data_IF_882062756662
#
_entry.id   IF_882062756662
#
_cell.length_a   1.000
_cell.length_b   1.000
_cell.length_c   1.000
_cell.angle_alpha   90.00
_cell.angle_beta   90.00
_cell.angle_gamma   90.00
#
_symmetry.space_group_name_H-M   'P 1'
#
loop_
_entity.id
_entity.type
_entity.pdbx_description
1 polymer ?
#
# COMPACT_ATOMS: atom_id res chain seq x y z
N UNK A 1 7.29 -9.69 6.88
CA UNK A 1 7.59 -8.99 6.15
C UNK A 1 6.73 -8.58 5.40
N UNK A 2 6.04 -7.79 5.11
CA UNK A 2 4.90 -7.23 4.22
C UNK A 2 5.32 -7.51 2.70
N UNK A 3 4.75 -7.84 1.90
CA UNK A 3 4.64 -8.19 0.23
C UNK A 3 4.18 -6.83 -0.25
N UNK A 4 4.88 -6.21 -0.85
CA UNK A 4 3.70 -4.99 -1.53
C UNK A 4 4.08 -5.08 -2.83
N UNK A 5 3.17 -5.20 -4.21
CA UNK A 5 3.36 -5.53 -5.62
C UNK A 5 3.03 -3.61 -5.54
N UNK A 6 3.85 -3.08 -6.46
CA UNK A 6 3.99 -1.65 -6.86
C UNK A 6 4.10 -1.63 -8.32
N UNK A 7 3.39 -1.33 -9.28
CA UNK A 7 3.58 -1.23 -10.72
C UNK A 7 2.96 0.53 -11.16
N UNK A 8 2.89 0.66 -12.30
CA UNK A 8 2.29 2.10 -12.87
C UNK A 8 1.73 1.36 -13.77
N UNK A 9 0.11 2.63 -13.84
CA UNK A 9 -1.37 2.20 -14.59
C UNK A 9 -0.66 2.27 -15.93
N UNK A 10 -1.29 2.61 -16.90
CA UNK A 10 -1.32 3.02 -18.12
C UNK A 10 -1.86 4.30 -18.56
N UNK A 11 -2.40 4.94 -17.31
CA UNK A 11 -2.53 6.60 -17.20
C UNK A 11 -1.55 7.09 -16.16
N UNK A 12 -0.04 6.36 -16.18
CA UNK A 12 1.03 6.98 -15.05
C UNK A 12 1.00 7.22 -13.92
N UNK A 13 -0.32 6.60 -13.47
CA UNK A 13 -0.72 6.58 -11.67
C UNK A 13 0.29 5.51 -11.22
N UNK A 14 0.84 5.52 -10.09
CA UNK A 14 1.42 4.46 -9.26
C UNK A 14 0.16 3.98 -8.49
N UNK A 15 0.17 2.31 -8.48
CA UNK A 15 -0.68 1.31 -8.01
C UNK A 15 0.13 0.52 -6.81
N UNK A 16 -0.11 0.83 -5.52
CA UNK A 16 0.54 -0.47 -4.80
C UNK A 16 -0.72 -1.24 -3.82
N UNK A 17 -0.37 -2.65 -4.08
CA UNK A 17 -1.23 -3.40 -3.45
C UNK A 17 -0.66 -4.35 -2.40
N UNK A 18 -1.32 -4.69 -1.44
CA UNK A 18 -0.82 -5.61 -0.48
C UNK A 18 -1.19 -7.28 -0.81
N UNK A 19 -0.20 -8.29 -0.72
CA UNK A 19 -0.51 -9.48 -1.49
C UNK A 19 -1.17 -10.27 -0.19
N UNK A 20 -1.02 -9.43 1.03
CA UNK A 20 -1.45 -10.59 2.13
C UNK A 20 -3.13 -9.93 2.37
N UNK A 21 -3.39 -8.73 1.75
CA UNK A 21 -4.78 -8.66 2.13
C UNK A 21 -5.44 -8.30 0.98
N UNK A 22 -5.97 -9.65 0.04
CA UNK A 22 -6.74 -8.99 -1.08
C UNK A 22 -7.87 -8.23 -0.79
N UNK A 23 -7.58 -7.16 -1.75
CA UNK A 23 -8.62 -6.00 -1.28
C UNK A 23 -8.13 -4.46 -0.96
N UNK A 24 -6.85 -4.79 -0.51
CA UNK A 24 -6.05 -3.06 0.19
C UNK A 24 -5.43 -2.96 -1.38
N UNK A 25 -5.94 -1.79 -2.19
CA UNK A 25 -5.04 -1.29 -3.09
C UNK A 25 -5.50 0.50 -3.06
N UNK A 26 -4.20 0.89 -2.96
CA UNK A 26 -4.30 2.32 -3.49
C UNK A 26 -3.47 2.73 -4.54
N UNK A 27 -3.99 3.91 -5.22
CA UNK A 27 -3.07 4.56 -6.12
C UNK A 27 -2.61 5.99 -5.42
N UNK A 28 -1.34 6.58 -6.11
CA UNK A 28 -0.82 7.57 -6.20
C UNK A 28 -0.17 8.10 -6.84
N UNK A 29 -0.18 9.23 -6.78
CA UNK A 29 0.48 10.11 -8.14
C UNK A 29 2.54 9.99 -8.52
N UNK A 30 2.74 9.64 -7.17
CA UNK A 30 4.38 8.97 -7.43
C UNK A 30 4.58 7.54 -6.90
N UNK A 31 5.36 7.29 -6.73
CA UNK A 31 5.62 5.52 -5.90
C UNK A 31 5.52 5.72 -4.82
N UNK A 32 6.95 7.04 -3.98
CA UNK A 32 6.48 7.31 -2.56
C UNK A 32 5.53 7.56 -2.07
N UNK A 33 4.49 8.51 -3.14
CA UNK A 33 2.73 8.43 -2.24
C UNK A 33 1.75 7.17 -1.86
N UNK A 34 2.14 6.72 -3.12
CA UNK A 34 1.07 4.97 -2.40
C UNK A 34 2.01 4.30 -2.21
N UNK A 35 3.13 4.40 -1.52
CA UNK A 35 3.50 3.49 -0.45
C UNK A 35 2.87 4.27 0.87
N UNK A 36 3.10 5.03 1.21
CA UNK A 36 2.93 6.23 1.99
C UNK A 36 1.21 5.94 2.20
N UNK A 37 0.66 5.89 1.07
CA UNK A 37 -0.99 5.56 0.88
C UNK A 37 -1.46 4.32 1.69
N UNK A 38 -0.49 3.15 1.21
CA UNK A 38 -0.87 1.79 1.62
C UNK A 38 -0.03 1.22 3.15
N UNK A 39 0.45 2.40 3.50
CA UNK A 39 1.79 2.25 4.81
C UNK A 39 0.64 2.74 5.95
N UNK A 40 -0.32 3.62 5.77
CA UNK A 40 -0.90 3.78 6.63
C UNK A 40 -2.66 3.45 6.45
N UNK A 41 -2.77 2.99 5.24
CA UNK A 41 -4.35 2.15 5.42
C UNK A 41 -3.82 0.84 6.36
N UNK A 42 -2.98 0.68 6.05
CA UNK A 42 -2.26 -0.75 7.27
C UNK A 42 -2.39 -0.07 8.56
N UNK A 43 -1.76 1.29 8.55
CA UNK A 43 -1.58 1.19 10.26
C UNK A 43 -3.35 1.51 10.64
N UNK A 44 -4.24 2.17 9.73
CA UNK A 44 -5.41 2.23 9.99
C UNK A 44 -6.26 0.50 10.39
N UNK A 45 -6.29 -0.15 9.53
CA UNK A 45 -6.90 -1.46 9.25
C UNK A 45 -6.05 -2.23 10.46
N UNK A 46 -4.74 -1.94 10.94
CA UNK A 46 -4.51 -3.21 11.79
C UNK A 46 -3.85 -2.05 12.67
N UNK A 47 -4.12 -1.07 13.91
CA UNK A 47 -3.52 -0.70 14.33
C UNK A 47 -3.17 -1.56 15.57
N UNK A 48 -3.28 -2.59 15.76
CA UNK A 48 -2.18 -3.17 16.86
C UNK A 48 -0.68 -3.79 15.99
N UNK A 49 -0.56 -3.10 16.14
CA UNK A 49 1.54 -3.06 16.18
C UNK A 49 1.56 -3.26 17.50
N UNK A 50 1.26 -4.75 18.02
CA UNK A 50 2.36 -4.98 19.51
C UNK A 50 3.72 -4.69 18.98
N UNK A 51 4.42 -3.74 19.65
CA UNK A 51 5.72 -3.58 19.86
C UNK A 51 5.95 -5.05 20.62
N UNK A 52 7.10 -5.84 19.93
CA UNK A 52 7.63 -6.77 21.06
C UNK A 52 9.41 -5.82 20.48
#
# INVERSE_FOLDING_TARGET
>A
MREFTVYQDDDGKWVAECRELPGVRVRGGTEAEAIDKIKKALLVYYPCRCEE
#
